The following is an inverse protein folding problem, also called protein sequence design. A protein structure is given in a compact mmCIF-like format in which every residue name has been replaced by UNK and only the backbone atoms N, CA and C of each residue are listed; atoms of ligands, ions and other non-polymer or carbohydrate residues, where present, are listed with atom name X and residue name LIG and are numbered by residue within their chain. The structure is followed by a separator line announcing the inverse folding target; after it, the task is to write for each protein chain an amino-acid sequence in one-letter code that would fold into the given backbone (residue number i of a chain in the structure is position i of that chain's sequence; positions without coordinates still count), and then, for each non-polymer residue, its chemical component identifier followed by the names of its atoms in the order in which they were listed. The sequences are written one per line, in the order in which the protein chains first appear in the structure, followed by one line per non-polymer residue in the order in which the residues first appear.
data_IF_431980778724
#
_entry.id   IF_431980778724
#
_cell.length_a   1.000
_cell.length_b   1.000
_cell.length_c   1.000
_cell.angle_alpha   90.00
_cell.angle_beta   90.00
_cell.angle_gamma   90.00
#
_symmetry.space_group_name_H-M   'P 1'
#
loop_
_entity.id
_entity.type
_entity.pdbx_description
1 polymer ?
#
# COMPACT_ATOMS: atom_id res chain seq x y z
N UNK A 1 -17.67 0.27 -30.02
CA UNK A 1 -17.67 1.16 -29.49
C UNK A 1 -15.94 2.39 -30.21
N UNK A 2 -16.15 3.49 -30.21
CA UNK A 2 -14.41 4.06 -30.14
C UNK A 2 -14.05 4.06 -28.80
N UNK A 3 -12.46 3.39 -28.92
CA UNK A 3 -11.60 3.24 -27.22
C UNK A 3 -11.39 4.59 -27.22
N UNK A 4 -11.38 4.52 -25.77
CA UNK A 4 -10.88 6.02 -24.97
C UNK A 4 -9.30 6.29 -25.42
N UNK A 5 -9.05 7.38 -25.64
CA UNK A 5 -7.62 7.25 -26.05
C UNK A 5 -6.96 7.93 -25.23
N UNK A 6 -5.76 7.10 -24.86
CA UNK A 6 -5.01 8.11 -23.54
C UNK A 6 -3.58 8.70 -24.59
N UNK A 7 -3.36 10.01 -24.18
CA UNK A 7 -2.51 10.89 -24.34
C UNK A 7 -1.17 10.59 -23.63
N UNK A 8 -1.07 10.79 -22.63
CA UNK A 8 0.58 9.97 -21.76
C UNK A 8 0.04 8.87 -21.17
N UNK A 9 1.33 8.08 -21.48
CA UNK A 9 1.40 6.70 -20.83
C UNK A 9 1.28 6.51 -19.61
N UNK A 10 0.65 5.39 -18.77
CA UNK A 10 0.76 4.97 -17.35
C UNK A 10 2.18 4.00 -17.71
N UNK A 11 2.40 4.42 -16.31
CA UNK A 11 3.87 3.16 -16.03
C UNK A 11 3.32 2.17 -15.47
N UNK A 12 3.16 1.08 -16.05
CA UNK A 12 2.94 -0.42 -15.70
C UNK A 12 4.20 -1.45 -15.36
N UNK A 13 4.23 -1.83 -14.10
CA UNK A 13 4.77 -2.70 -13.46
C UNK A 13 4.38 -3.98 -13.31
N UNK A 14 4.79 -4.68 -14.10
CA UNK A 14 4.37 -6.42 -14.14
C UNK A 14 4.69 -6.76 -13.07
N UNK A 15 4.38 -8.28 -12.16
CA UNK A 15 4.67 -8.56 -11.35
C UNK A 15 4.81 -10.57 -11.19
N UNK A 16 4.08 -10.99 -10.15
CA UNK A 16 4.33 -12.30 -10.17
C UNK A 16 3.56 -13.01 -9.96
N UNK A 17 3.58 -14.42 -10.05
CA UNK A 17 2.71 -15.49 -9.91
C UNK A 17 1.38 -15.36 -10.12
N UNK A 18 0.80 -16.06 -9.52
CA UNK A 18 -0.58 -15.66 -9.29
C UNK A 18 -1.39 -14.32 -9.81
N UNK A 19 -0.83 -12.95 -9.41
CA UNK A 19 -1.35 -12.16 -9.45
C UNK A 19 -0.85 -11.69 -10.64
N UNK A 20 0.12 -12.11 -11.34
CA UNK A 20 0.48 -11.70 -12.73
C UNK A 20 -0.42 -12.20 -13.90
N UNK A 21 -1.03 -13.68 -13.40
CA UNK A 21 -2.09 -14.09 -14.23
C UNK A 21 -3.22 -13.49 -14.26
N UNK A 22 -3.86 -12.63 -12.89
CA UNK A 22 -4.82 -11.72 -13.17
C UNK A 22 -4.92 -10.42 -13.71
N UNK A 23 -3.33 -9.71 -13.49
CA UNK A 23 -3.35 -8.91 -14.32
C UNK A 23 -3.57 -8.84 -16.02
N UNK A 24 -3.18 -10.04 -16.34
CA UNK A 24 -3.41 -9.75 -17.49
C UNK A 24 -4.67 -10.33 -18.24
N UNK A 25 -5.41 -10.94 -17.44
CA UNK A 25 -6.82 -11.72 -17.53
C UNK A 25 -7.34 -9.83 -17.31
N UNK A 26 -7.26 -8.94 -16.56
CA UNK A 26 -8.05 -7.66 -16.32
C UNK A 26 -7.50 -7.15 -17.47
N UNK A 27 -6.81 -6.89 -18.08
CA UNK A 27 -6.21 -6.04 -19.24
C UNK A 27 -7.14 -6.72 -20.23
N UNK A 28 -6.54 -7.72 -20.80
CA UNK A 28 -7.44 -8.31 -21.49
C UNK A 28 -9.03 -8.30 -21.84
N UNK A 29 -9.62 -8.44 -20.52
CA UNK A 29 -10.99 -8.41 -20.66
C UNK A 29 -11.77 -7.20 -20.19
N UNK A 30 -11.39 -6.40 -19.38
CA UNK A 30 -11.97 -5.13 -18.97
C UNK A 30 -11.37 -3.83 -19.31
N UNK A 31 -9.85 -3.48 -19.54
CA UNK A 31 -9.78 -2.58 -20.10
C UNK A 31 -9.20 -2.27 -21.78
N UNK A 32 -8.71 -3.48 -22.08
CA UNK A 32 -8.30 -2.79 -23.58
C UNK A 32 -9.33 -3.51 -24.88
N UNK A 33 -10.70 -3.54 -24.35
CA UNK A 33 -11.69 -3.61 -25.17
C UNK A 33 -12.10 -2.25 -25.33
N UNK A 34 -12.28 -1.02 -23.97
CA UNK A 34 -12.56 0.22 -24.03
C UNK A 34 -11.55 1.05 -24.04
N UNK A 35 -10.38 0.68 -23.65
CA UNK A 35 -9.22 1.84 -23.24
C UNK A 35 -8.56 1.22 -24.86
N UNK A 36 -7.71 2.79 -25.50
CA UNK A 36 -6.74 2.54 -26.12
C UNK A 36 -5.35 2.71 -25.28
N UNK A 37 -5.00 1.29 -24.40
CA UNK A 37 -4.34 1.54 -23.37
C UNK A 37 -3.04 1.50 -23.64
N UNK A 38 -2.15 3.00 -23.17
CA UNK A 38 -0.78 3.09 -23.02
C UNK A 38 -0.38 2.99 -22.15
N UNK A 39 0.74 2.29 -21.91
CA UNK A 39 1.49 1.94 -21.08
C UNK A 39 3.05 2.11 -20.93
N UNK A 40 3.87 2.52 -20.20
CA UNK A 40 5.62 2.50 -20.68
C UNK A 40 5.84 1.04 -19.76
N UNK A 41 5.96 0.00 -20.28
CA UNK A 41 5.90 -1.13 -19.34
C UNK A 41 7.23 -1.64 -18.83
N UNK A 42 7.33 -2.35 -17.68
CA UNK A 42 8.74 -2.53 -17.17
C UNK A 42 7.84 -4.32 -15.95
N UNK A 43 8.92 -5.42 -16.60
CA UNK A 43 8.24 -6.42 -15.88
C UNK A 43 9.60 -6.42 -14.42
N UNK A 44 8.97 -6.29 -13.59
CA UNK A 44 9.21 -6.28 -12.03
C UNK A 44 8.90 -8.11 -11.36
N UNK A 45 8.74 -9.08 -12.13
CA UNK A 45 8.80 -10.37 -12.28
C UNK A 45 10.30 -10.98 -12.02
N UNK A 46 10.52 -11.51 -10.98
CA UNK A 46 11.68 -11.92 -9.98
C UNK A 46 12.78 -12.51 -10.89
N UNK A 47 12.18 -13.33 -11.94
CA UNK A 47 12.86 -13.84 -12.97
C UNK A 47 13.28 -12.99 -13.61
N UNK A 48 12.88 -11.73 -14.27
CA UNK A 48 13.38 -10.82 -15.12
C UNK A 48 14.55 -9.86 -13.67
N UNK A 49 14.07 -9.25 -12.97
CA UNK A 49 14.34 -8.55 -11.76
C UNK A 49 16.19 -9.73 -11.47
N UNK A 50 16.16 -10.61 -11.83
CA UNK A 50 17.65 -11.78 -11.41
C UNK A 50 18.31 -11.62 -12.73
N UNK A 51 18.02 -11.60 -13.55
CA UNK A 51 18.59 -10.78 -15.33
C UNK A 51 19.02 -9.43 -15.25
N UNK A 52 18.65 -8.74 -14.75
CA UNK A 52 18.58 -7.17 -14.98
C UNK A 52 19.29 -6.89 -13.70
N UNK A 53 19.29 -7.84 -12.43
CA UNK A 53 20.45 -7.17 -11.11
C UNK A 53 19.49 -6.12 -10.86
N UNK A 54 18.46 -6.43 -10.40
CA UNK A 54 17.11 -5.29 -10.00
C UNK A 54 17.26 -4.44 -10.55
N UNK A 55 17.69 -3.77 -11.49
CA UNK A 55 17.83 -2.44 -12.25
C UNK A 55 16.47 -2.16 -12.69
N UNK A 56 15.90 -3.15 -13.36
CA UNK A 56 14.58 -2.82 -13.78
C UNK A 56 13.55 -2.21 -12.54
N UNK A 57 13.61 -2.46 -10.96
CA UNK A 57 12.82 -1.72 -10.24
C UNK A 57 13.22 -0.18 -9.99
N UNK A 58 14.97 0.14 -10.20
CA UNK A 58 15.24 1.51 -10.21
C UNK A 58 14.33 1.84 -11.81
N UNK A 59 14.32 1.42 -12.82
CA UNK A 59 14.35 2.42 -14.09
C UNK A 59 12.61 2.55 -14.31
N UNK A 60 12.05 1.28 -13.60
CA UNK A 60 10.21 1.68 -13.45
C UNK A 60 9.92 3.01 -12.26
N UNK A 61 11.11 3.11 -11.44
CA UNK A 61 10.23 4.24 -10.11
C UNK A 61 10.90 5.27 -11.07
N UNK A 62 12.05 5.55 -11.75
CA UNK A 62 12.41 6.85 -12.08
C UNK A 62 11.71 7.22 -13.41
N UNK A 63 10.80 5.95 -14.16
CA UNK A 63 9.86 6.70 -14.89
C UNK A 63 8.84 6.77 -15.01
N UNK A 64 8.22 6.64 -12.86
CA UNK A 64 6.88 7.10 -12.18
C UNK A 64 7.44 8.75 -12.47
N UNK A 65 8.59 8.67 -11.77
CA UNK A 65 8.61 10.64 -12.01
C UNK A 65 8.54 11.00 -13.04
N UNK A 66 8.95 10.83 -14.12
CA UNK A 66 8.79 11.11 -15.59
C UNK A 66 7.12 11.55 -15.86
N UNK A 67 6.52 10.45 -15.88
CA UNK A 67 5.16 10.11 -16.42
C UNK A 67 3.84 10.62 -15.41
N UNK A 68 4.42 10.80 -13.94
CA UNK A 68 3.26 11.36 -12.62
C UNK A 68 2.72 9.80 -11.98
N UNK A 69 2.42 8.80 -12.94
CA UNK A 69 1.33 8.07 -11.92
C UNK A 69 1.97 6.28 -13.15
N UNK A 70 1.88 5.30 -11.89
CA UNK A 70 2.28 4.22 -12.44
C UNK A 70 1.15 3.32 -11.43
N UNK A 71 1.02 1.75 -11.96
CA UNK A 71 0.27 0.73 -11.30
C UNK A 71 0.93 -0.51 -11.57
N UNK A 72 0.90 -0.86 -10.15
CA UNK A 72 2.13 -1.76 -9.92
C UNK A 72 1.45 -3.32 -9.66
N UNK A 73 1.55 -4.60 -9.92
CA UNK A 73 1.56 -5.88 -9.91
C UNK A 73 1.85 -6.08 -8.49
N UNK A 74 1.63 -7.43 -7.56
CA UNK A 74 2.70 -7.74 -6.32
C UNK A 74 3.22 -8.36 -7.18
N UNK A 75 4.79 -8.38 -6.40
CA UNK A 75 5.70 -8.94 -6.84
C UNK A 75 6.54 -9.83 -5.46
N UNK A 76 7.34 -10.85 -5.92
CA UNK A 76 7.94 -11.41 -5.12
C UNK A 76 9.03 -10.72 -4.30
N UNK A 77 9.09 -10.85 -2.68
CA UNK A 77 10.43 -10.49 -2.10
C UNK A 77 11.12 -11.79 -1.76
N UNK A 78 12.09 -12.55 -2.20
CA UNK A 78 13.06 -13.84 -2.39
C UNK A 78 13.19 -13.84 -0.82
N UNK A 79 12.92 -14.93 -0.13
CA UNK A 79 13.80 -15.64 0.97
C UNK A 79 14.62 -16.96 0.48
N UNK A 80 14.96 -17.36 1.47
CA UNK A 80 16.02 -18.36 1.41
C UNK A 80 15.53 -19.55 0.54
N UNK A 81 14.33 -20.27 0.38
CA UNK A 81 13.59 -20.79 -0.65
C UNK A 81 13.58 -20.62 -1.76
N UNK A 82 13.30 -19.46 -1.72
CA UNK A 82 12.49 -18.79 -3.25
C UNK A 82 14.56 -18.78 -3.99
N UNK A 83 15.63 -18.42 -3.52
CA UNK A 83 16.87 -18.58 -3.89
C UNK A 83 17.07 -19.91 -5.04
N UNK A 84 16.48 -20.84 -4.34
CA UNK A 84 16.98 -22.73 -4.50
C UNK A 84 15.86 -22.33 -5.65
N UNK A 85 14.21 -21.94 -6.10
CA UNK A 85 13.41 -22.47 -6.46
C UNK A 85 13.86 -21.75 -7.68
N UNK A 86 14.18 -20.23 -7.95
CA UNK A 86 14.33 -19.42 -9.20
C UNK A 86 15.89 -19.23 -9.41
N UNK A 87 16.36 -20.03 -8.94
CA UNK A 87 18.10 -20.02 -8.76
C UNK A 87 18.36 -18.33 -8.88
N UNK A 88 18.23 -17.89 -8.18
CA UNK A 88 18.63 -16.40 -7.66
C UNK A 88 20.21 -16.08 -7.47
N UNK A 89 20.79 -14.77 -8.58
CA UNK A 89 22.35 -14.71 -8.09
C UNK A 89 22.14 -14.27 -6.49
N UNK A 90 21.37 -13.07 -6.13
CA UNK A 90 21.28 -12.79 -4.46
C UNK A 90 20.03 -12.67 -4.14
N UNK A 91 19.48 -12.37 -2.93
CA UNK A 91 18.34 -12.25 -2.55
C UNK A 91 18.13 -10.96 -2.23
N UNK A 92 17.38 -10.59 -3.48
CA UNK A 92 16.79 -9.19 -4.01
C UNK A 92 15.90 -8.41 -2.68
N UNK A 93 16.31 -7.30 -2.95
CA UNK A 93 15.45 -6.82 -1.75
C UNK A 93 14.16 -6.33 -2.52
N UNK A 94 13.02 -5.94 -1.51
CA UNK A 94 11.82 -5.60 -1.72
C UNK A 94 11.55 -4.36 -3.09
N UNK A 95 11.26 -5.09 -4.21
CA UNK A 95 10.49 -3.75 -5.07
C UNK A 95 9.93 -2.58 -4.27
N UNK A 96 8.62 -2.76 -3.23
CA UNK A 96 8.38 -1.98 -2.70
C UNK A 96 9.10 -0.89 -1.83
N UNK A 97 9.91 -1.39 -1.41
CA UNK A 97 11.15 -0.54 -0.61
C UNK A 97 11.91 0.16 -1.61
N UNK A 98 12.61 -0.18 -2.77
CA UNK A 98 12.86 0.59 -3.38
C UNK A 98 12.34 1.60 -4.20
N UNK A 99 11.01 1.42 -4.53
CA UNK A 99 10.46 2.10 -4.99
C UNK A 99 10.05 2.92 -4.28
N UNK A 100 9.18 3.10 -3.08
CA UNK A 100 9.27 3.71 -2.27
C UNK A 100 10.45 5.10 -1.54
N UNK A 101 11.45 4.68 -1.79
CA UNK A 101 12.69 4.93 -1.33
C UNK A 101 13.13 6.07 -2.26
N UNK A 102 12.75 5.90 -3.69
CA UNK A 102 13.28 6.61 -4.90
C UNK A 102 11.84 7.52 -5.10
N UNK A 103 11.07 7.08 -4.85
CA UNK A 103 9.49 8.37 -5.40
C UNK A 103 9.66 9.11 -3.57
N UNK A 104 9.79 8.41 -2.51
CA UNK A 104 9.00 9.19 -1.64
C UNK A 104 7.65 9.32 -0.99
N UNK A 105 7.24 9.66 0.21
CA UNK A 105 5.67 9.53 -0.19
C UNK A 105 5.44 8.54 1.30
N UNK A 106 3.66 8.65 0.97
CA UNK A 106 2.69 8.17 2.21
C UNK A 106 2.35 7.05 1.58
N UNK A 107 1.96 5.85 1.93
CA UNK A 107 1.14 4.73 1.46
C UNK A 107 -0.70 5.29 2.44
N UNK A 108 -1.20 5.45 1.26
CA UNK A 108 -2.63 5.02 1.99
C UNK A 108 -3.36 3.85 1.25
N UNK A 109 -4.04 3.40 2.38
CA UNK A 109 -4.81 2.69 2.50
C UNK A 109 -5.69 2.14 2.73
N UNK A 110 -7.15 2.12 1.82
CA UNK A 110 -8.50 2.01 2.72
C UNK A 110 -9.22 0.65 2.04
N UNK A 111 -10.25 0.40 3.10
CA UNK A 111 -11.39 -1.06 2.42
C UNK A 111 -11.95 -0.65 1.89
N UNK A 112 -11.97 -1.54 0.33
CA UNK A 112 -13.25 -1.19 0.06
C UNK A 112 -14.30 -1.97 0.41
N UNK A 113 -15.04 -0.93 0.48
CA UNK A 113 -16.37 -1.48 1.21
C UNK A 113 -17.69 -1.85 0.37
N UNK A 114 -18.51 -3.48 0.45
CA UNK A 114 -19.47 -3.21 -0.47
C UNK A 114 -20.63 -3.80 0.31
N UNK A 115 -21.73 -4.18 0.47
CA UNK A 115 -22.94 -4.27 0.93
C UNK A 115 -23.34 -5.56 0.90
N UNK A 116 -23.74 -6.49 1.94
CA UNK A 116 -23.31 -7.79 2.15
C UNK A 116 -22.23 -8.81 2.21
N UNK A 117 -20.61 -7.52 2.76
CA UNK A 117 -19.60 -7.68 3.20
C UNK A 117 -19.74 -7.07 4.45
N UNK A 118 -20.20 -7.93 6.02
CA UNK A 118 -20.16 -6.99 7.06
C UNK A 118 -18.51 -6.66 7.54
N UNK A 119 -17.70 -5.96 8.07
CA UNK A 119 -16.43 -5.49 8.91
C UNK A 119 -17.18 -6.87 10.41
N UNK A 120 -16.08 -7.13 10.50
CA UNK A 120 -16.07 -8.36 11.72
C UNK A 120 -16.28 -7.29 13.18
N UNK A 121 -15.86 -6.40 13.20
CA UNK A 121 -16.16 -5.10 14.10
C UNK A 121 -17.51 -4.30 14.05
N UNK A 122 -18.39 -4.79 14.72
CA UNK A 122 -19.93 -4.30 14.24
C UNK A 122 -19.70 -2.65 14.20
N UNK A 123 -18.93 -2.21 14.98
CA UNK A 123 -19.66 -0.43 15.24
C UNK A 123 -18.77 -0.23 13.82
N UNK A 124 -17.97 -0.58 13.12
CA UNK A 124 -17.62 0.17 11.87
C UNK A 124 -18.36 0.15 10.86
N UNK A 125 -18.98 1.56 10.60
CA UNK A 125 -20.64 1.57 9.25
C UNK A 125 -19.29 2.34 8.34
N UNK A 126 -18.16 2.59 8.52
CA UNK A 126 -17.46 3.99 7.22
C UNK A 126 -15.59 3.16 7.31
N UNK A 127 -15.04 3.28 6.02
CA UNK A 127 -14.04 3.05 5.80
C UNK A 127 -12.84 3.27 7.06
N UNK A 128 -12.24 3.04 7.49
CA UNK A 128 -10.72 3.61 8.28
C UNK A 128 -9.44 3.08 7.04
N UNK A 129 -8.97 4.49 6.79
CA UNK A 129 -8.20 4.61 5.94
C UNK A 129 -6.91 4.67 6.81
N UNK A 130 -5.85 4.01 6.27
CA UNK A 130 -4.43 3.94 6.98
C UNK A 130 -3.32 4.77 6.44
N UNK A 131 -3.14 5.93 6.76
CA UNK A 131 -1.65 6.50 6.26
C UNK A 131 -0.44 6.04 7.18
N UNK A 132 0.51 5.27 6.16
CA UNK A 132 1.85 4.85 6.64
C UNK A 132 2.71 5.52 5.63
N UNK A 133 3.66 6.18 6.94
CA UNK A 133 4.99 6.25 6.32
C UNK A 133 5.58 5.54 5.88
N UNK A 134 6.31 6.03 4.58
CA UNK A 134 6.91 4.96 3.71
C UNK A 134 7.92 4.95 3.97
N UNK A 135 9.09 5.30 5.09
CA UNK A 135 10.23 5.62 5.26
C UNK A 135 10.84 5.14 6.63
N UNK A 136 11.83 5.04 6.78
CA UNK A 136 12.51 4.41 8.06
C UNK A 136 12.45 3.39 8.86
N UNK A 137 12.13 3.40 10.10
CA UNK A 137 11.92 2.44 10.94
C UNK A 137 12.63 1.22 11.03
N UNK A 138 12.21 -0.07 11.25
CA UNK A 138 12.73 -1.43 10.80
C UNK A 138 13.10 -1.46 9.39
N UNK A 139 12.68 -1.38 8.54
CA UNK A 139 12.65 -1.10 7.13
C UNK A 139 13.78 -0.96 6.55
N UNK A 140 14.43 0.07 7.34
CA UNK A 140 15.81 1.14 7.46
C UNK A 140 16.99 0.72 8.56
N UNK A 141 16.38 -0.36 9.31
CA UNK A 141 17.56 -0.95 9.91
C UNK A 141 18.50 -1.26 10.24
N UNK A 142 19.74 -1.29 10.63
CA UNK A 142 20.95 -2.14 10.83
C UNK A 142 21.01 -3.31 11.93
N UNK A 143 21.70 -4.30 11.35
CA UNK A 143 21.51 -5.10 12.74
C UNK A 143 22.53 -5.95 12.97
N UNK A 144 22.84 -6.49 14.01
CA UNK A 144 24.40 -7.21 13.88
C UNK A 144 23.98 -8.27 14.91
N UNK A 145 24.56 -9.64 15.15
CA UNK A 145 24.64 -10.41 16.04
C UNK A 145 25.72 -10.33 16.88
N UNK A 146 25.41 -10.16 18.73
CA UNK A 146 26.57 -9.79 19.22
C UNK A 146 26.95 -11.42 20.07
N UNK A 147 28.16 -11.81 19.45
CA UNK A 147 28.89 -12.76 19.97
C UNK A 147 28.89 -13.61 21.22
N UNK A 148 29.54 -12.71 21.96
CA UNK A 148 29.49 -12.93 23.64
C UNK A 148 29.51 -11.43 24.95
N UNK A 149 29.90 -11.65 25.58
CA UNK A 149 30.29 -10.29 26.59
C UNK A 149 30.53 -9.13 25.80
N UNK A 150 30.31 -8.09 26.33
CA UNK A 150 30.70 -6.22 25.82
C UNK A 150 29.79 -5.91 25.47
N UNK A 151 29.96 -4.71 24.75
CA UNK A 151 29.45 -3.20 25.20
C UNK A 151 29.06 -3.11 23.66
N UNK A 152 27.87 -2.30 23.37
CA UNK A 152 27.07 -1.66 22.35
C UNK A 152 27.03 -0.51 22.70
N UNK A 153 27.41 -0.03 21.37
CA UNK A 153 27.26 1.84 21.65
C UNK A 153 26.60 2.61 20.46
N UNK A 154 25.69 3.64 19.98
CA UNK A 154 25.15 4.38 19.03
C UNK A 154 25.99 5.63 19.55
N UNK A 155 26.91 5.62 18.31
CA UNK A 155 27.95 6.82 18.25
C UNK A 155 27.29 7.56 16.44
N UNK A 156 27.37 9.02 16.85
CA UNK A 156 27.37 9.76 16.34
C UNK A 156 28.59 10.24 16.09
N UNK A 157 29.19 10.75 14.90
CA UNK A 157 30.33 11.83 14.80
C UNK A 157 29.79 12.43 13.32
N UNK A 158 30.17 13.98 13.61
CA UNK A 158 29.75 15.33 13.09
C UNK A 158 30.90 15.60 12.16
N UNK A 159 30.22 15.98 11.24
CA UNK A 159 32.00 16.72 9.98
C UNK A 159 32.84 17.23 11.26
N UNK A 160 32.51 18.22 11.79
CA UNK A 160 34.13 18.39 12.58
C UNK A 160 34.40 17.25 13.00
N UNK A 161 34.71 16.22 13.38
CA UNK A 161 34.59 15.05 14.42
C UNK A 161 34.37 15.37 16.03
N UNK A 162 33.90 15.84 16.19
CA UNK A 162 32.81 15.54 17.57
C UNK A 162 32.14 14.24 17.31
N UNK A 163 31.59 13.57 18.76
CA UNK A 163 31.12 12.59 18.59
C UNK A 163 30.02 12.72 19.95
N UNK A 164 29.07 12.31 19.86
CA UNK A 164 28.16 11.63 20.82
C UNK A 164 27.72 10.13 20.48
N UNK A 165 27.98 9.94 21.92
CA UNK A 165 27.71 8.30 22.31
C UNK A 165 26.90 8.22 23.10
N UNK A 166 26.29 6.82 23.19
CA UNK A 166 25.23 6.51 24.24
C UNK A 166 25.06 4.95 23.69
N UNK A 167 25.39 4.50 25.36
CA UNK A 167 25.09 3.30 25.60
C UNK A 167 23.88 2.51 25.25
N UNK A 168 24.05 1.68 24.10
CA UNK A 168 23.31 0.64 23.84
C UNK A 168 22.73 -0.17 25.37
N UNK A 169 23.76 -1.16 25.33
CA UNK A 169 23.86 -2.10 26.28
C UNK A 169 25.23 -3.20 26.73
N UNK A 170 25.12 -2.98 28.19
CA UNK A 170 26.32 -3.76 28.43
C UNK A 170 25.57 -5.84 28.15
N UNK A 171 26.40 -6.40 27.47
CA UNK A 171 26.02 -7.71 27.35
C UNK A 171 27.06 -8.84 28.09
N UNK A 172 26.48 -9.14 28.85
CA UNK A 172 26.99 -10.65 29.37
C UNK A 172 27.13 -11.66 28.59
N UNK A 173 26.73 -12.21 27.39
CA UNK A 173 26.57 -13.05 26.65
C UNK A 173 25.93 -13.03 25.57
N UNK A 174 26.14 -13.48 24.34
CA UNK A 174 25.39 -13.43 23.42
C UNK A 174 24.12 -12.86 23.01
N UNK A 175 23.68 -11.93 22.43
CA UNK A 175 22.40 -11.45 22.03
C UNK A 175 22.80 -10.66 20.11
N UNK A 176 21.56 -9.67 20.45
CA UNK A 176 21.26 -9.20 19.12
C UNK A 176 20.92 -7.67 19.11
N UNK A 177 21.70 -6.88 18.27
CA UNK A 177 21.38 -5.41 18.47
C UNK A 177 20.66 -4.65 17.15
N UNK A 178 19.50 -4.12 17.17
CA UNK A 178 18.91 -3.36 15.51
C UNK A 178 19.18 -1.48 16.36
N UNK A 179 19.67 -0.97 15.32
CA UNK A 179 19.30 0.20 14.92
C UNK A 179 18.71 0.39 13.47
N UNK A 180 17.92 1.64 13.98
CA UNK A 180 16.70 2.44 13.32
C UNK A 180 17.17 4.21 13.27
N UNK A 181 16.38 4.53 12.01
CA UNK A 181 16.15 6.23 11.77
C UNK A 181 15.80 6.86 10.99
N UNK A 182 15.29 7.86 11.57
CA UNK A 182 14.37 8.74 10.39
C UNK A 182 14.90 10.11 9.99
N UNK A 183 14.13 10.74 9.32
CA UNK A 183 14.89 11.92 9.08
C UNK A 183 13.73 12.93 8.71
N UNK A 184 14.23 14.26 9.63
CA UNK A 184 13.14 14.87 9.79
C UNK A 184 11.94 15.99 8.39
N UNK A 185 13.41 15.64 7.26
CA UNK A 185 12.50 15.78 5.92
C UNK A 185 11.51 14.52 5.49
N UNK A 186 11.51 13.88 6.11
CA UNK A 186 11.21 12.70 5.68
C UNK A 186 9.45 12.72 6.37
N UNK A 187 9.56 12.77 8.01
CA UNK A 187 8.46 12.70 8.48
C UNK A 187 7.61 14.13 8.52
N UNK A 188 8.05 15.43 7.79
CA UNK A 188 7.52 16.49 7.50
C UNK A 188 6.45 16.10 6.15
N UNK A 189 7.15 15.43 4.89
CA UNK A 189 6.80 15.43 4.37
C UNK A 189 5.47 13.63 4.61
N UNK A 190 5.90 13.36 5.41
CA UNK A 190 4.64 12.30 5.33
C UNK A 190 3.44 13.06 6.59
N UNK A 191 4.06 14.19 7.09
CA UNK A 191 2.86 15.13 7.80
C UNK A 191 1.98 15.94 6.96
N UNK A 192 2.38 16.83 6.06
CA UNK A 192 1.67 17.47 5.38
C UNK A 192 0.85 16.60 4.26
N UNK A 193 1.81 15.50 3.89
CA UNK A 193 0.92 14.37 2.49
C UNK A 193 -0.17 13.93 3.18
N UNK A 194 -0.46 13.45 4.81
CA UNK A 194 -1.46 13.17 5.49
C UNK A 194 -2.54 14.00 6.00
N UNK A 195 -2.23 15.52 6.26
CA UNK A 195 -3.01 16.85 6.36
C UNK A 195 -3.86 17.29 4.74
N UNK A 196 -3.05 17.05 4.12
CA UNK A 196 -3.41 17.60 2.15
C UNK A 196 -4.74 16.42 2.19
N UNK A 197 -4.66 15.57 2.46
CA UNK A 197 -5.15 13.87 2.18
C UNK A 197 -6.66 14.14 3.17
N UNK A 198 -6.26 14.93 4.37
CA UNK A 198 -7.30 14.37 5.24
C UNK A 198 -8.18 16.18 4.47
N UNK A 199 -8.23 16.87 3.63
CA UNK A 199 -8.42 18.23 3.23
C UNK A 199 -9.64 17.66 2.04
N UNK A 200 -8.06 16.92 1.16
CA UNK A 200 -9.19 16.10 0.06
C UNK A 200 -10.71 15.37 0.14
N UNK A 201 -10.27 14.56 1.07
CA UNK A 201 -11.40 13.74 1.15
C UNK A 201 -12.25 13.95 2.73
N UNK A 202 -12.32 15.22 2.86
CA UNK A 202 -12.55 15.84 4.35
C UNK A 202 -12.88 14.44 5.33
N UNK A 203 -11.74 13.99 5.73
CA UNK A 203 -11.99 13.19 6.79
C UNK A 203 -11.02 14.08 7.50
N UNK A 204 -11.57 13.33 9.45
CA UNK A 204 -10.21 13.37 10.32
C UNK A 204 -9.61 13.10 10.21
N UNK A 205 -8.61 13.37 10.75
CA UNK A 205 -6.62 13.00 10.99
C UNK A 205 -6.05 12.40 12.31
N UNK A 206 -6.57 11.11 12.55
CA UNK A 206 -5.76 10.65 13.45
C UNK A 206 -4.42 10.05 13.43
N UNK A 207 -3.38 10.91 13.99
CA UNK A 207 -2.04 10.61 13.92
C UNK A 207 -1.44 9.57 15.75
N UNK A 208 -0.79 8.87 15.80
CA UNK A 208 -0.96 7.99 16.70
C UNK A 208 1.07 7.25 16.44
N UNK A 209 1.89 7.55 18.19
CA UNK A 209 3.31 7.04 18.08
C UNK A 209 3.06 6.35 19.99
N UNK A 210 4.22 5.89 19.98
CA UNK A 210 5.11 5.75 21.61
C UNK A 210 5.22 6.85 21.93
N UNK A 211 5.31 7.75 22.40
CA UNK A 211 5.94 8.85 22.66
C UNK A 211 6.67 9.14 23.55
N UNK A 212 5.69 8.10 24.39
CA UNK A 212 5.59 7.94 26.07
C UNK A 212 7.05 6.77 26.70
N UNK A 213 7.38 5.90 25.69
CA UNK A 213 8.28 5.47 25.70
C UNK A 213 9.74 5.57 24.86
N UNK A 214 9.61 6.01 23.62
CA UNK A 214 10.47 6.08 22.74
C UNK A 214 10.46 7.89 22.42
N UNK A 215 11.14 8.23 23.80
CA UNK A 215 10.94 9.85 24.31
C UNK A 215 12.10 10.85 23.42
N UNK A 216 12.97 10.02 22.29
CA UNK A 216 13.08 11.22 21.70
C UNK A 216 12.40 10.45 19.89
N UNK A 217 12.70 9.65 19.56
CA UNK A 217 12.41 9.19 18.21
C UNK A 217 10.95 9.06 18.02
N UNK A 218 10.04 8.67 18.44
CA UNK A 218 8.74 8.89 18.75
C UNK A 218 8.27 10.38 18.95
N UNK A 219 8.50 10.63 19.84
CA UNK A 219 8.54 12.57 20.40
C UNK A 219 8.59 13.32 19.05
N UNK A 220 9.91 13.26 18.31
CA UNK A 220 10.24 14.04 17.10
C UNK A 220 8.95 14.00 15.79
N UNK A 221 8.56 12.95 16.18
CA UNK A 221 6.85 12.45 14.95
C UNK A 221 5.94 13.27 15.73
N UNK A 222 5.85 13.66 16.56
CA UNK A 222 4.93 14.02 17.40
C UNK A 222 4.74 16.01 17.17
N UNK A 223 6.13 16.39 17.32
CA UNK A 223 6.29 17.38 17.60
C UNK A 223 6.62 18.28 16.03
N UNK A 224 7.07 17.36 15.10
CA UNK A 224 6.53 18.07 13.37
C UNK A 224 5.43 17.61 13.00
N UNK A 225 4.18 17.18 13.47
CA UNK A 225 3.43 16.82 12.81
C UNK A 225 2.30 17.87 13.17
N UNK A 226 2.37 18.22 14.99
CA UNK A 226 1.52 19.44 15.69
C UNK A 226 2.37 20.61 14.69
N UNK A 227 3.71 20.99 14.73
CA UNK A 227 4.36 22.38 14.23
C UNK A 227 3.54 22.51 12.86
N UNK A 228 3.65 21.67 12.19
CA UNK A 228 3.56 21.57 10.55
C UNK A 228 1.86 21.91 10.97
N UNK A 229 0.77 21.23 11.42
CA UNK A 229 -0.50 21.50 11.93
C UNK A 229 -1.03 23.04 12.36
N UNK A 230 -0.23 23.07 13.06
CA UNK A 230 -0.50 24.34 13.85
C UNK A 230 -0.02 25.79 13.08
N UNK A 231 1.05 25.88 12.07
CA UNK A 231 1.43 26.64 11.16
C UNK A 231 0.58 26.66 9.45
N UNK A 232 0.67 25.39 9.30
CA UNK A 232 0.03 25.62 7.53
C UNK A 232 -1.73 24.87 7.80
N UNK A 233 -2.18 23.62 8.59
CA UNK A 233 -3.49 23.43 8.55
C UNK A 233 -4.17 23.66 9.15
N UNK A 234 -4.52 24.82 10.28
CA UNK A 234 -4.97 24.66 11.77
C UNK A 234 -6.48 25.13 11.05
N UNK A 235 -6.24 26.49 10.50
CA UNK A 235 -7.81 27.24 10.22
C UNK A 235 -8.03 26.12 9.16
N UNK A 236 -7.58 25.94 7.97
CA UNK A 236 -8.11 24.82 6.77
C UNK A 236 -8.91 23.63 7.41
N UNK A 237 -8.04 22.81 8.21
CA UNK A 237 -9.25 21.73 9.23
C UNK A 237 -10.36 22.63 9.63
N UNK A 238 -10.72 23.99 10.64
CA UNK A 238 -11.41 24.55 11.22
C UNK A 238 -12.67 24.85 10.41
N UNK A 239 -12.27 25.52 9.13
CA UNK A 239 -12.84 25.81 8.00
C UNK A 239 -13.50 24.27 7.37
N UNK A 240 -13.09 23.60 6.76
CA UNK A 240 -13.64 22.37 6.38
C UNK A 240 -14.39 21.25 7.44
N UNK A 241 -14.72 22.03 8.53
CA UNK A 241 -14.84 21.28 10.17
C UNK A 241 -14.71 19.90 10.02
N UNK A 242 -12.93 19.56 9.88
CA UNK A 242 -12.60 17.75 10.31
C UNK A 242 -11.54 18.26 11.24
N UNK A 243 -11.45 17.19 12.06
CA UNK A 243 -10.20 17.52 13.48
C UNK A 243 -8.88 16.92 13.27
N UNK A 244 -7.89 17.42 13.95
CA UNK A 244 -6.58 16.47 14.05
C UNK A 244 -6.67 16.11 15.20
N UNK A 245 -6.18 14.85 15.41
CA UNK A 245 -6.36 14.22 16.62
C UNK A 245 -4.75 13.37 16.88
N UNK A 246 -4.19 14.05 17.84
CA UNK A 246 -3.06 12.79 18.35
C UNK A 246 -3.08 11.59 19.78
N UNK A 247 -2.81 10.91 19.11
CA UNK A 247 -2.73 10.00 20.89
C UNK A 247 -1.73 8.67 21.27
N UNK A 248 -1.42 8.20 22.02
CA UNK A 248 -0.47 7.01 21.84
C UNK A 248 -1.12 5.81 21.07
N UNK A 249 -0.28 4.65 20.62
CA UNK A 249 -0.54 4.07 19.78
C UNK A 249 -1.38 2.86 20.07
N UNK A 250 -1.46 2.45 21.41
CA UNK A 250 -2.02 1.32 22.18
C UNK A 250 -3.75 2.45 22.29
N UNK A 251 -3.72 3.54 22.78
CA UNK A 251 -5.24 4.01 23.26
C UNK A 251 -5.87 4.37 21.76
N UNK A 252 -4.83 4.65 20.24
CA UNK A 252 -5.81 4.57 19.41
C UNK A 252 -6.17 3.30 18.56
N UNK A 253 -5.46 1.66 19.14
CA UNK A 253 -6.02 0.89 18.86
C UNK A 253 -7.16 0.08 19.35
N UNK A 254 -7.28 0.64 20.87
CA UNK A 254 -8.58 1.02 21.61
C UNK A 254 -10.05 1.39 21.04
N UNK A 255 -9.20 2.72 20.46
CA UNK A 255 -10.27 3.56 19.92
C UNK A 255 -11.23 3.23 19.05
N UNK A 256 -10.44 3.42 18.16
CA UNK A 256 -10.16 1.95 16.30
C UNK A 256 -11.79 1.02 16.94
N UNK A 257 -10.93 0.27 17.77
CA UNK A 257 -12.24 -0.96 17.81
C UNK A 257 -13.83 -0.54 18.20
N UNK A 258 -13.61 0.37 18.69
CA UNK A 258 -14.85 1.34 19.54
C UNK A 258 -15.83 2.53 18.95
N UNK A 259 -14.84 2.64 17.78
CA UNK A 259 -15.30 3.44 16.90
C UNK A 259 -16.04 3.49 15.44
N UNK A 260 -16.84 4.39 14.73
CA UNK A 260 -17.95 3.93 13.63
C UNK A 260 -16.80 3.77 12.44
N UNK A 261 -15.90 4.72 12.57
CA UNK A 261 -14.73 4.40 11.45
C UNK A 261 -15.25 6.10 10.77
N UNK A 262 -14.73 6.22 9.38
CA UNK A 262 -14.36 7.48 8.68
C UNK A 262 -13.63 8.28 8.88
N UNK A 263 -12.67 8.16 9.34
CA UNK A 263 -11.28 8.70 9.46
C UNK A 263 -9.80 7.87 8.86
N UNK A 264 -9.14 8.83 8.95
CA UNK A 264 -7.54 8.51 8.30
C UNK A 264 -6.97 8.48 9.48
N UNK A 265 -6.27 7.33 9.78
CA UNK A 265 -5.52 6.82 10.97
C UNK A 265 -4.02 7.22 10.15
N UNK A 266 -2.87 8.30 10.51
CA UNK A 266 -1.42 7.77 10.19
C UNK A 266 -1.44 7.01 11.50
N UNK A 267 0.22 6.47 11.07
CA UNK A 267 1.10 5.55 11.68
C UNK A 267 2.50 5.63 11.31
N UNK A 268 3.20 5.38 11.93
CA UNK A 268 4.49 5.32 11.46
C UNK A 268 5.04 3.85 10.76
N UNK A 269 6.40 3.86 9.64
CA UNK A 269 6.43 2.85 8.65
C UNK A 269 5.77 1.67 9.11
N UNK A 270 6.58 0.58 10.44
CA UNK A 270 6.10 -0.12 10.62
C UNK A 270 4.49 -1.05 11.32
N UNK A 271 4.37 0.46 12.29
CA UNK A 271 2.88 0.29 12.38
C UNK A 271 2.03 0.40 11.90
N UNK A 272 2.01 0.94 10.45
CA UNK A 272 0.94 1.40 9.68
C UNK A 272 1.00 -0.30 8.90
N UNK A 273 2.15 -0.60 8.63
CA UNK A 273 2.26 -2.35 8.09
C UNK A 273 0.92 -3.02 8.64
N UNK A 274 1.41 -3.21 10.17
CA UNK A 274 0.53 -3.98 10.74
C UNK A 274 -1.22 -3.70 10.67
N UNK A 275 -1.12 -2.38 11.12
CA UNK A 275 -2.79 -1.96 11.25
C UNK A 275 -3.24 -1.83 10.05
N UNK A 276 -2.59 -1.61 8.63
CA UNK A 276 -3.61 -1.83 7.72
C UNK A 276 -3.92 -3.26 7.24
N UNK A 277 -3.06 -4.23 7.49
CA UNK A 277 -3.33 -5.77 7.26
C UNK A 277 -4.64 -5.81 8.36
N UNK A 278 -4.41 -5.42 9.71
CA UNK A 278 -5.56 -5.52 10.52
C UNK A 278 -6.78 -4.72 10.34
N UNK A 279 -7.04 -3.64 9.90
CA UNK A 279 -8.14 -3.20 9.36
C UNK A 279 -8.72 -3.86 7.96
N UNK A 280 -7.60 -4.41 7.27
CA UNK A 280 -8.36 -4.39 5.82
C UNK A 280 -8.78 -6.24 6.50
N UNK A 281 -7.87 -6.93 7.31
CA UNK A 281 -9.08 -8.21 7.26
C UNK A 281 -9.94 -8.16 8.06
N UNK A 282 -10.15 -7.23 9.31
CA UNK A 282 -10.92 -6.84 9.76
C UNK A 282 -12.66 -6.41 8.86
N UNK A 283 -12.28 -5.66 7.76
CA UNK A 283 -13.63 -5.64 6.70
C UNK A 283 -13.71 -6.79 5.69
N UNK A 284 -13.27 -7.23 5.82
CA UNK A 284 -13.56 -8.90 5.18
C UNK A 284 -12.25 -9.61 4.16
N UNK A 285 -11.33 -8.83 3.99
CA UNK A 285 -10.12 -9.17 3.12
C UNK A 285 -9.07 -8.47 2.45
N UNK A 286 -7.91 -8.90 2.60
CA UNK A 286 -6.59 -8.25 2.07
C UNK A 286 -7.11 -7.58 0.69
N UNK A 287 -7.37 -8.75 -0.17
CA UNK A 287 -8.19 -8.67 -1.20
C UNK A 287 -9.34 -7.54 -1.71
N UNK A 288 -9.37 -6.60 -0.31
CA UNK A 288 -10.29 -5.76 -0.42
C UNK A 288 -10.16 -4.64 -0.05
N UNK A 289 -8.67 -4.25 -0.65
CA UNK A 289 -7.94 -3.22 0.42
C UNK A 289 -7.43 -2.39 -1.03
N UNK A 290 -8.25 -1.07 -1.26
CA UNK A 290 -7.25 -0.10 -2.05
C UNK A 290 -5.58 0.26 -1.37
N UNK A 291 -4.27 0.72 -2.39
CA UNK A 291 -2.99 0.94 -1.65
C UNK A 291 -2.12 2.08 -3.00
N UNK A 292 -2.21 3.06 -2.22
CA UNK A 292 -1.82 4.18 -3.16
C UNK A 292 -0.74 4.95 -2.63
N UNK A 293 0.74 4.98 -2.98
CA UNK A 293 1.97 5.66 -2.78
C UNK A 293 1.41 7.03 -3.35
N UNK A 294 1.68 8.29 -2.28
CA UNK A 294 1.43 9.69 -2.47
C UNK A 294 2.70 10.34 -2.42
N UNK A 295 3.41 10.30 -3.39
CA UNK A 295 4.98 11.03 -3.26
C UNK A 295 4.41 12.97 -3.00
N UNK A 296 5.20 13.71 -1.99
CA UNK A 296 5.35 15.13 -2.22
C UNK A 296 5.31 15.86 -3.41
N UNK A 297 6.24 15.29 -4.05
CA UNK A 297 6.24 15.52 -5.24
C UNK A 297 5.25 15.27 -6.57
N UNK A 298 4.32 15.26 -6.26
CA UNK A 298 3.28 14.46 -7.23
C UNK A 298 3.20 13.46 -7.91
N UNK A 299 3.92 12.35 -7.48
CA UNK A 299 4.01 11.19 -8.00
C UNK A 299 2.96 9.90 -7.25
N UNK A 300 2.30 9.06 -8.39
CA UNK A 300 1.61 7.98 -7.53
C UNK A 300 1.73 6.48 -8.14
N UNK A 301 1.82 5.66 -7.23
CA UNK A 301 2.07 4.49 -7.43
C UNK A 301 0.82 3.63 -6.68
N UNK A 302 0.10 3.02 -7.72
CA UNK A 302 -1.34 2.24 -7.25
C UNK A 302 -0.98 0.85 -7.48
N UNK A 303 -1.81 0.16 -6.28
CA UNK A 303 -0.70 -1.54 -6.27
C UNK A 303 -2.19 -2.02 -5.36
N UNK A 304 -2.46 -3.19 -5.48
CA UNK A 304 -3.58 -4.10 -4.65
C UNK A 304 -2.13 -4.58 -3.04
N UNK A 305 -3.05 -3.95 -1.77
CA UNK A 305 -2.41 -4.52 -1.01
C UNK A 305 -1.88 -5.73 -0.40
N UNK A 306 -2.47 -6.91 -1.17
CA UNK A 306 -1.68 -8.33 -0.55
C UNK A 306 -0.61 -8.64 -1.75
N UNK A 307 -0.08 -10.07 -1.21
CA UNK A 307 1.03 -10.55 -1.95
C UNK A 307 0.81 -11.33 -3.47
N UNK A 308 1.68 -11.96 -3.63
CA UNK A 308 1.52 -12.66 -5.07
C UNK A 308 0.11 -13.84 -5.12
N UNK A 309 -0.28 -14.28 -4.10
CA UNK A 309 -1.20 -15.23 -3.84
C UNK A 309 -0.29 -16.93 -4.60
N UNK A 310 1.11 -17.03 -4.31
CA UNK A 310 1.63 -18.43 -4.41
C UNK A 310 0.53 -19.65 -4.52
N UNK A 311 -0.01 -19.94 -3.64
CA UNK A 311 -0.86 -20.95 -3.38
C UNK A 311 -1.95 -21.15 -4.25
N UNK A 312 -1.92 -20.50 -4.81
CA UNK A 312 -3.37 -20.41 -5.98
C UNK A 312 -2.69 -20.29 -7.53
N UNK A 313 -1.38 -19.73 -7.59
CA UNK A 313 -0.70 -19.95 -8.93
C UNK A 313 0.38 -21.30 -8.47
N UNK A 314 0.66 -22.22 -7.75
CA UNK A 314 0.70 -23.29 -8.06
C UNK A 314 -0.53 -24.63 -8.05
N UNK A 315 -1.51 -23.81 -8.05
CA UNK A 315 -2.94 -24.72 -8.43
C UNK A 315 -2.96 -24.67 -10.13
N UNK A 316 -2.78 -23.24 -10.66
CA UNK A 316 -2.90 -23.37 -11.52
C UNK A 316 -1.80 -24.05 -12.53
N UNK A 317 -0.63 -23.73 -11.86
CA UNK A 317 0.58 -24.80 -12.77
C UNK A 317 0.29 -25.73 -13.03
N UNK A 318 -0.66 -26.43 -11.64
CA UNK A 318 -1.66 -28.05 -12.27
C UNK A 318 -2.43 -28.31 -13.03
N UNK A 319 -3.03 -27.36 -13.29
CA UNK A 319 -4.46 -26.49 -14.67
C UNK A 319 -5.29 -26.99 -13.51
N UNK A 320 -5.72 -26.49 -12.30
CA UNK A 320 -6.47 -26.65 -11.42
C UNK A 320 -7.37 -25.03 -11.23
N UNK A 321 -8.39 -24.89 -10.96
CA UNK A 321 -9.13 -24.14 -10.95
C UNK A 321 -8.76 -23.35 -9.88
N UNK A 322 -8.69 -22.10 -10.11
CA UNK A 322 -8.68 -21.06 -9.12
C UNK A 322 -9.82 -19.96 -8.86
N UNK A 323 -10.48 -19.79 -7.61
CA UNK A 323 -11.28 -18.55 -6.73
C UNK A 323 -10.23 -17.56 -6.33
N UNK A 324 -9.33 -16.67 -7.37
CA UNK A 324 -8.59 -15.78 -6.66
C UNK A 324 -9.21 -14.10 -6.55
N UNK A 325 -9.24 -13.62 -5.63
CA UNK A 325 -10.02 -12.47 -5.44
C UNK A 325 -9.21 -11.13 -5.88
N UNK A 326 -9.98 -10.96 -7.40
CA UNK A 326 -9.15 -9.57 -8.25
C UNK A 326 -9.39 -8.07 -7.88
N UNK A 327 -10.33 -8.19 -6.87
CA UNK A 327 -11.18 -6.61 -6.63
C UNK A 327 -9.68 -5.73 -6.86
N UNK A 328 -8.77 -5.70 -5.76
CA UNK A 328 -7.98 -5.25 -4.98
C UNK A 328 -7.62 -5.05 -6.33
N UNK A 329 -7.00 -5.53 -7.38
CA UNK A 329 -6.04 -5.43 -8.58
C UNK A 329 -6.76 -4.69 -9.50
N UNK A 330 -8.26 -4.37 -9.55
CA UNK A 330 -8.69 -4.11 -10.72
C UNK A 330 -8.84 -2.47 -10.19
N UNK A 331 -9.05 -2.38 -8.76
CA UNK A 331 -9.39 -0.95 -7.93
C UNK A 331 -7.76 -0.12 -8.26
N UNK A 332 -6.49 -0.72 -7.96
CA UNK A 332 -5.41 -0.30 -8.82
C UNK A 332 -5.38 0.35 -9.67
N UNK A 333 -5.68 -0.53 -10.91
CA UNK A 333 -5.95 -0.02 -12.47
C UNK A 333 -6.83 1.33 -12.40
N UNK A 334 -8.06 0.98 -11.70
CA UNK A 334 -9.22 2.27 -12.18
C UNK A 334 -8.60 3.47 -11.27
N UNK A 335 -7.88 3.51 -10.31
CA UNK A 335 -7.10 4.37 -9.46
C UNK A 335 -6.39 5.30 -10.04
N UNK A 336 -5.35 4.46 -10.58
CA UNK A 336 -4.16 5.08 -11.45
C UNK A 336 -4.83 5.57 -13.02
N UNK A 337 -5.76 4.83 -13.67
CA UNK A 337 -6.34 5.38 -14.97
C UNK A 337 -7.16 6.62 -14.58
N UNK A 338 -8.03 6.80 -13.45
CA UNK A 338 -8.78 7.92 -12.63
C UNK A 338 -7.52 9.20 -12.67
N UNK A 339 -6.67 8.84 -11.61
CA UNK A 339 -5.38 9.75 -11.49
C UNK A 339 -4.59 10.44 -12.84
N UNK A 340 -4.60 9.57 -13.66
CA UNK A 340 -4.17 9.89 -15.43
C UNK A 340 -5.24 11.05 -15.72
N UNK A 341 -6.02 10.44 -15.86
CA UNK A 341 -7.48 11.33 -16.54
C UNK A 341 -7.42 12.59 -15.82
N UNK A 342 -7.30 12.76 -14.43
CA UNK A 342 -7.27 14.22 -13.76
C UNK A 342 -6.64 14.80 -14.36
N UNK A 343 -5.11 14.27 -14.44
CA UNK A 343 -3.85 15.15 -15.04
C UNK A 343 -3.64 15.32 -16.12
N UNK A 344 -4.47 14.82 -17.31
CA UNK A 344 -4.34 15.14 -18.46
C UNK A 344 -5.96 15.90 -19.21
N UNK A 345 -6.37 15.62 -17.92
CA UNK A 345 -7.96 16.30 -18.46
C UNK A 345 -8.93 15.53 -18.86
N UNK A 346 -8.82 14.14 -19.17
CA UNK A 346 -9.21 13.24 -20.22
C UNK A 346 -10.56 12.53 -18.95
N UNK A 347 -11.81 13.24 -19.31
CA UNK A 347 -12.92 13.08 -18.58
C UNK A 347 -13.97 11.42 -18.47
N UNK A 348 -13.64 11.30 -19.77
CA UNK A 348 -14.27 9.45 -20.31
C UNK A 348 -13.09 8.67 -19.69
N UNK A 349 -11.71 8.76 -19.68
CA UNK A 349 -11.30 8.18 -18.98
C UNK A 349 -11.01 7.63 -17.37
N UNK A 350 -11.43 9.13 -16.65
CA UNK A 350 -12.24 9.30 -15.13
C UNK A 350 -13.55 8.66 -15.44
N UNK A 351 -14.37 8.68 -16.03
CA UNK A 351 -15.96 7.97 -16.12
C UNK A 351 -15.90 6.46 -15.99
N UNK A 352 -15.04 6.54 -17.02
CA UNK A 352 -14.53 4.80 -17.15
C UNK A 352 -14.43 3.77 -16.02
N UNK A 353 -12.96 4.90 -15.47
CA UNK A 353 -12.61 4.19 -14.37
C UNK A 353 -14.20 3.87 -13.54
N UNK A 354 -14.63 4.82 -12.68
CA UNK A 354 -15.41 4.88 -11.62
C UNK A 354 -17.01 3.95 -12.31
N UNK A 355 -16.93 3.42 -13.37
CA UNK A 355 -18.14 2.79 -14.08
C UNK A 355 -17.65 1.13 -13.75
N UNK A 356 -16.15 1.17 -14.22
CA UNK A 356 -15.17 -0.32 -13.59
C UNK A 356 -15.42 -0.72 -12.75
N UNK A 357 -15.41 0.34 -11.39
CA UNK A 357 -15.63 -0.05 -10.16
C UNK A 357 -16.81 -0.24 -9.62
N UNK A 358 -17.67 0.33 -10.09
CA UNK A 358 -19.09 0.57 -10.19
C UNK A 358 -19.39 -1.43 -10.30
N UNK A 359 -19.15 -1.62 -11.53
CA UNK A 359 -19.60 -2.65 -12.02
C UNK A 359 -19.17 -3.92 -11.29
N UNK A 360 -17.88 -3.74 -10.86
CA UNK A 360 -16.88 -4.60 -9.64
C UNK A 360 -18.39 -5.00 -8.30
N UNK A 361 -18.31 -3.81 -7.61
CA UNK A 361 -19.24 -3.50 -6.19
C UNK A 361 -20.72 -4.26 -6.70
N UNK A 362 -21.57 -3.75 -8.10
CA UNK A 362 -22.48 -4.39 -8.43
C UNK A 362 -22.52 -6.34 -8.31
N UNK A 363 -21.16 -6.16 -9.06
CA UNK A 363 -21.36 -8.05 -8.85
C UNK A 363 -21.37 -8.46 -7.84
N UNK A 364 -20.32 -7.69 -7.27
CA UNK A 364 -20.83 -8.84 -5.37
C UNK A 364 -21.96 -8.62 -4.86
N UNK A 365 -22.66 -7.46 -5.05
CA UNK A 365 -23.95 -7.06 -4.39
C UNK A 365 -24.79 -8.10 -5.12
N UNK A 366 -24.52 -8.34 -6.00
CA UNK A 366 -25.59 -9.29 -7.04
C UNK A 366 -25.44 -11.12 -6.29
N UNK A 367 -24.50 -10.98 -5.34
CA UNK A 367 -24.35 -12.06 -5.15
C UNK A 367 -23.22 -13.11 -6.15
N UNK A 368 -22.83 -13.19 -7.06
CA UNK A 368 -21.76 -13.21 -7.92
C UNK A 368 -20.03 -13.03 -7.44
N UNK A 369 -19.41 -13.55 -6.76
CA UNK A 369 -18.34 -13.48 -5.92
C UNK A 369 -17.19 -14.49 -6.24
N UNK A 370 -16.06 -14.35 -5.61
CA UNK A 370 -14.89 -15.56 -5.45
C UNK A 370 -14.94 -15.64 -3.88
N UNK A 371 -14.81 -17.39 -4.04
CA UNK A 371 -14.90 -18.00 -2.70
C UNK A 371 -14.67 -17.75 -1.20
N UNK A 372 -13.25 -16.88 -1.27
CA UNK A 372 -12.98 -16.06 0.29
C UNK A 372 -14.30 -15.58 0.21
N UNK A 373 -15.16 -13.92 -0.23
CA UNK A 373 -15.67 -12.83 -0.40
C UNK A 373 -17.45 -14.18 -0.18
N UNK A 374 -17.54 -15.17 -0.40
CA UNK A 374 -18.88 -16.15 -0.37
C UNK A 374 -18.19 -16.95 0.99
N UNK A 375 -16.99 -17.31 1.65
CA UNK A 375 -17.25 -17.34 3.10
C UNK A 375 -17.70 -16.49 3.91
N UNK A 376 -17.87 -15.26 3.65
CA UNK A 376 -17.79 -14.09 5.08
C UNK A 376 -19.24 -13.23 4.36
N UNK A 377 -19.59 -13.40 3.24
CA UNK A 377 -20.97 -12.64 2.78
C UNK A 377 -22.42 -13.07 3.71
N UNK A 378 -23.15 -12.10 3.90
CA UNK A 378 -24.22 -11.88 4.52
C UNK A 378 -25.23 -12.44 3.31
N UNK A 379 -25.08 -12.60 2.25
CA UNK A 379 -25.92 -12.91 1.45
C UNK A 379 -26.23 -13.86 1.14
N UNK A 380 -27.68 -14.49 0.82
CA UNK A 380 -27.85 -15.74 0.88
C UNK A 380 -27.77 -16.78 -0.55
N UNK A 381 -27.52 -17.96 -0.36
CA UNK A 381 -27.35 -18.39 -1.93
C UNK A 381 -25.83 -17.63 -2.19
N UNK A 382 -24.79 -17.20 -2.12
CA UNK A 382 -24.19 -16.42 -3.29
C UNK A 382 -23.79 -17.37 -4.27
N UNK A 383 -23.23 -17.34 -5.63
CA UNK A 383 -22.47 -17.46 -6.68
C UNK A 383 -21.26 -17.81 -6.37
N UNK A 384 -20.95 -18.39 -6.19
CA UNK A 384 -18.79 -18.56 -6.14
C UNK A 384 -18.49 -19.10 -7.48
N UNK A 385 -17.78 -18.36 -8.00
CA UNK A 385 -17.03 -17.80 -9.27
C UNK A 385 -15.21 -18.24 -9.04
N UNK A 386 -15.10 -18.87 -10.10
CA UNK A 386 -13.75 -18.90 -10.29
C UNK A 386 -13.06 -17.57 -11.36
N UNK A 387 -12.06 -17.09 -10.54
CA UNK A 387 -10.83 -16.26 -11.24
C UNK A 387 -11.61 -15.67 -12.42
N UNK A 388 -11.48 -16.04 -13.66
CA UNK A 388 -11.79 -15.62 -14.96
C UNK A 388 -13.18 -16.10 -15.09
N UNK A 389 -14.37 -16.33 -14.75
CA UNK A 389 -15.54 -16.17 -14.24
C UNK A 389 -15.88 -15.02 -13.36
N UNK A 390 -15.50 -14.49 -12.42
CA UNK A 390 -15.81 -13.33 -12.06
C UNK A 390 -15.30 -12.13 -12.83
N UNK A 391 -14.17 -12.05 -13.16
CA UNK A 391 -14.05 -10.96 -14.31
C UNK A 391 -14.67 -11.08 -15.54
N UNK A 392 -15.09 -12.00 -15.77
CA UNK A 392 -16.39 -12.09 -16.89
C UNK A 392 -17.69 -11.45 -16.32
N UNK A 393 -17.84 -11.89 -14.99
CA UNK A 393 -18.87 -11.41 -14.61
C UNK A 393 -19.08 -9.61 -14.45
N UNK A 394 -18.09 -9.29 -14.42
CA UNK A 394 -17.47 -7.84 -14.11
C UNK A 394 -18.08 -7.08 -15.36
N UNK A 395 -17.44 -7.63 -16.55
CA UNK A 395 -17.52 -7.30 -17.87
C UNK A 395 -18.69 -7.26 -18.81
N UNK A 396 -19.77 -8.18 -17.80
CA UNK A 396 -20.81 -8.51 -18.55
C UNK A 396 -22.08 -6.94 -18.43
N UNK A 397 -21.10 -6.41 -16.79
CA UNK A 397 -21.56 -5.00 -16.28
C UNK A 397 -21.51 -3.29 -16.81
N UNK A 398 -20.44 -3.97 -17.72
CA UNK A 398 -19.63 -3.08 -18.12
C UNK A 398 -20.05 -2.31 -19.72
#
# INVERSE_FOLDING_TARGET
MEKIKMTTPLVEMDGDEMTRILWKMIKDNLLEPYIDLKTEYYDLGLEHRNETDDQVTVDSALATKKYKVAVKCATITPNAARMDEYDLKEMWKSPNGTIRAILDGTVFRAPIVVKGIEPCVKNWKKPITIARHAYGDVYKGSEMKIPGAGKVELVYTAEDGSQIKELVHEFDGPGIVQGMHNINKSIESFARSCFSYALDTKQDLWFATKDTISKKYDHTFKDIFQEIFDAEYADQFKEAGIEYFYTLIDDAVARVMKSEGGYIWACKNYDGDVMSDMVSSAFGSLAMMTSVLVSPDGYYEYEAAHGTVQRHYYKHLKGEETSTNSVATIFAWTGALRKRGELDGNKDLMDFADKLEKATIDTIEAGEMTKDLALITTIENPTVLNSEEFIKAIAKRL
#
